data_IF_941386431396
#
_entry.id   IF_941386431396
#
_cell.length_a   1.000
_cell.length_b   1.000
_cell.length_c   1.000
_cell.angle_alpha   90.00
_cell.angle_beta   90.00
_cell.angle_gamma   90.00
#
_symmetry.space_group_name_H-M   'P 1'
#
loop_
_entity.id
_entity.type
_entity.pdbx_description
1 polymer ?
#
# COMPACT_ATOMS: atom_id res chain seq x y z
N UNK A 1 -8.81 8.40 12.71
CA UNK A 1 -8.52 9.56 11.68
C UNK A 1 -9.37 10.88 12.00
N UNK A 2 -8.86 12.13 11.93
CA UNK A 2 -9.37 13.44 12.41
C UNK A 2 -9.58 13.90 10.92
N UNK A 3 -10.74 14.82 11.17
CA UNK A 3 -11.43 15.25 9.86
C UNK A 3 -10.41 16.60 9.24
N UNK A 4 -9.29 16.71 10.33
CA UNK A 4 -8.18 17.98 9.77
C UNK A 4 -7.68 17.23 8.79
N UNK A 5 -7.24 15.74 9.21
CA UNK A 5 -6.46 14.94 8.57
C UNK A 5 -7.29 14.55 7.17
N UNK A 6 -8.15 14.19 7.23
CA UNK A 6 -8.98 13.99 6.16
C UNK A 6 -8.41 14.93 5.12
N UNK A 7 -9.42 16.30 5.51
CA UNK A 7 -9.18 17.30 4.93
C UNK A 7 -8.02 17.81 4.12
N UNK A 8 -6.84 17.76 4.64
CA UNK A 8 -5.63 17.51 3.25
C UNK A 8 -5.72 16.78 2.29
N UNK A 9 -6.05 15.88 2.17
CA UNK A 9 -6.34 15.22 0.54
C UNK A 9 -7.21 15.99 0.00
N UNK A 10 -8.33 16.81 0.25
CA UNK A 10 -8.87 17.47 -0.81
C UNK A 10 -8.26 19.15 -1.24
N UNK A 11 -7.32 19.69 -0.03
CA UNK A 11 -6.31 21.20 -0.29
C UNK A 11 -5.18 20.47 -0.44
N UNK A 12 -5.14 19.22 -1.17
CA UNK A 12 -3.48 18.96 -1.44
C UNK A 12 -2.37 19.36 -0.65
N UNK A 13 -2.37 19.65 0.37
CA UNK A 13 -1.09 20.13 1.77
C UNK A 13 -0.59 19.53 2.07
N UNK A 14 0.34 19.21 1.74
CA UNK A 14 1.67 17.78 1.80
C UNK A 14 3.34 18.34 2.70
N UNK A 15 2.59 18.50 4.01
CA UNK A 15 3.44 19.33 5.04
C UNK A 15 5.03 18.15 5.31
N UNK A 16 4.45 16.93 4.91
CA UNK A 16 5.85 15.87 5.27
C UNK A 16 6.62 15.42 4.10
N UNK A 17 7.54 15.77 4.12
CA UNK A 17 8.38 15.48 2.52
C UNK A 17 9.59 14.55 3.03
N UNK A 18 9.48 13.63 2.35
CA UNK A 18 10.90 12.42 2.07
C UNK A 18 11.63 13.31 1.56
N UNK A 19 13.06 13.29 2.83
CA UNK A 19 14.75 13.78 2.28
C UNK A 19 15.54 13.01 1.16
N UNK A 20 14.95 11.85 1.13
CA UNK A 20 15.35 10.93 -0.01
C UNK A 20 15.12 11.23 -1.25
N UNK A 21 14.05 11.64 -1.66
CA UNK A 21 13.40 11.89 -3.19
C UNK A 21 12.54 13.12 -3.37
N UNK A 22 12.15 13.80 -2.23
CA UNK A 22 11.71 14.44 -2.37
C UNK A 22 9.94 14.76 -2.24
N UNK A 23 9.50 13.72 -2.54
CA UNK A 23 8.01 13.34 -2.19
C UNK A 23 7.26 13.46 -1.31
N UNK A 24 6.25 14.21 -1.18
CA UNK A 24 5.53 15.31 -0.20
C UNK A 24 3.91 14.06 -0.08
N UNK A 25 3.92 14.01 1.35
CA UNK A 25 2.57 13.46 1.84
C UNK A 25 1.65 14.39 2.60
N UNK A 26 0.67 13.44 2.86
CA UNK A 26 -0.29 14.39 3.65
C UNK A 26 -0.27 14.34 5.51
N UNK A 27 -0.21 13.26 5.43
CA UNK A 27 0.60 12.63 7.03
C UNK A 27 1.88 11.50 7.29
N UNK A 28 2.60 12.36 8.59
CA UNK A 28 4.03 11.41 9.20
C UNK A 28 3.56 9.49 8.58
N UNK A 29 2.91 9.50 9.12
CA UNK A 29 2.61 7.95 9.15
C UNK A 29 2.58 7.05 7.74
N UNK A 30 2.04 7.95 6.53
CA UNK A 30 2.17 7.57 5.18
C UNK A 30 3.66 8.00 4.70
N UNK A 31 4.20 8.84 5.28
CA UNK A 31 5.73 9.25 4.97
C UNK A 31 6.87 7.99 5.90
N UNK A 32 6.51 7.94 7.11
CA UNK A 32 7.06 6.38 7.44
C UNK A 32 6.89 5.22 6.87
N UNK A 33 5.96 5.20 6.70
CA UNK A 33 5.55 3.77 5.73
C UNK A 33 6.38 4.00 4.58
N UNK A 34 6.38 5.14 4.09
CA UNK A 34 6.99 5.80 2.69
C UNK A 34 8.53 5.03 2.70
N UNK A 35 8.98 5.57 3.71
CA UNK A 35 10.33 5.28 3.98
C UNK A 35 10.87 3.88 3.77
N UNK A 36 10.54 2.95 4.06
CA UNK A 36 10.66 1.43 3.92
C UNK A 36 10.99 1.11 2.39
N UNK A 37 10.37 2.07 1.23
CA UNK A 37 11.24 1.79 0.03
C UNK A 37 12.43 2.07 -0.15
N UNK A 38 12.78 3.03 0.50
CA UNK A 38 14.19 3.31 0.98
C UNK A 38 15.08 2.39 1.20
N UNK A 39 14.93 1.67 2.32
CA UNK A 39 15.25 0.52 3.25
C UNK A 39 15.26 -0.61 1.98
N UNK A 40 15.94 -1.94 1.55
CA UNK A 40 16.59 -3.04 0.92
C UNK A 40 15.53 -3.90 2.23
N UNK A 41 15.55 -3.73 3.60
CA UNK A 41 14.50 -4.70 3.86
C UNK A 41 13.14 -4.92 3.87
N UNK A 42 12.94 -5.77 3.29
CA UNK A 42 11.37 -6.65 2.81
C UNK A 42 10.99 -7.43 4.14
N UNK A 43 10.80 -7.04 5.57
CA UNK A 43 10.24 -8.16 6.82
C UNK A 43 9.29 -9.03 5.71
N UNK A 44 8.27 -8.79 5.22
CA UNK A 44 6.92 -9.84 4.76
C UNK A 44 7.63 -10.45 3.61
N UNK A 45 7.76 -11.80 4.10
CA UNK A 45 8.02 -12.78 3.83
C UNK A 45 6.92 -13.70 3.07
N UNK A 46 6.78 -13.86 1.68
CA UNK A 46 5.60 -15.41 0.87
C UNK A 46 6.19 -16.39 1.79
N UNK A 47 5.41 -16.97 2.31
CA UNK A 47 5.77 -18.56 2.88
C UNK A 47 5.77 -19.88 1.69
N UNK A 48 5.38 -19.22 0.47
CA UNK A 48 4.73 -20.00 -0.40
C UNK A 48 5.13 -19.84 -1.66
N UNK A 49 6.35 -18.88 -1.68
CA UNK A 49 7.28 -18.78 -2.50
C UNK A 49 8.65 -17.56 -1.97
N UNK A 50 9.68 -17.54 -2.51
CA UNK A 50 10.78 -17.06 -2.58
C UNK A 50 10.80 -15.18 -2.42
N UNK A 51 9.51 -14.53 -2.21
CA UNK A 51 9.20 -13.26 -2.48
C UNK A 51 9.06 -13.13 -1.30
N UNK A 52 9.81 -11.23 -1.17
CA UNK A 52 9.51 -10.62 -0.03
C UNK A 52 8.78 -9.35 -0.45
N UNK A 53 8.22 -8.79 0.69
CA UNK A 53 7.66 -7.48 0.34
C UNK A 53 7.64 -6.32 1.22
N UNK A 54 8.02 -4.56 1.14
CA UNK A 54 8.01 -4.23 1.89
C UNK A 54 7.13 -3.82 2.77
N UNK A 55 6.07 -3.79 2.60
CA UNK A 55 4.58 -3.54 3.28
C UNK A 55 3.52 -4.89 3.25
N UNK A 56 3.06 -5.18 4.60
CA UNK A 56 2.23 -6.51 4.90
C UNK A 56 1.29 -6.41 3.92
N UNK A 57 0.31 -5.29 3.55
CA UNK A 57 -0.52 -5.05 2.86
C UNK A 57 0.00 -5.59 1.19
N UNK A 58 1.05 -5.49 0.77
CA UNK A 58 1.35 -5.54 -0.47
C UNK A 58 1.74 -7.43 -0.56
N UNK A 59 2.07 -7.89 0.66
CA UNK A 59 2.22 -9.40 1.36
C UNK A 59 0.70 -9.98 0.82
N UNK A 60 -0.10 -9.34 1.48
CA UNK A 60 -1.69 -9.78 1.81
C UNK A 60 -2.39 -9.65 0.16
N UNK A 61 -2.14 -8.91 -0.71
CA UNK A 61 -2.54 -8.83 -1.95
C UNK A 61 -1.67 -10.25 -3.01
N UNK A 62 -0.35 -9.85 -2.69
CA UNK A 62 -0.04 -11.10 -3.28
C UNK A 62 -0.25 -11.88 -2.93
N UNK A 63 -0.94 -12.95 -1.86
CA UNK A 63 -0.86 -13.91 -1.11
C UNK A 63 -2.52 -14.37 -2.07
N UNK A 64 -3.05 -13.61 -2.56
CA UNK A 64 -4.57 -13.74 -3.20
C UNK A 64 -3.66 -14.43 -4.91
N UNK A 65 -2.56 -14.61 -4.91
CA UNK A 65 -2.72 -14.89 -6.21
C UNK A 65 -2.42 -16.79 -5.91
N UNK A 66 -2.03 -16.89 -4.77
CA UNK A 66 -1.81 -18.13 -4.24
C UNK A 66 -3.31 -19.00 -3.84
N UNK A 67 -3.71 -18.29 -3.54
CA UNK A 67 -5.21 -19.09 -3.17
C UNK A 67 -6.59 -18.70 -4.18
N UNK A 68 -5.93 -18.23 -4.83
CA UNK A 68 -7.10 -18.13 -6.40
C UNK A 68 -7.88 -16.81 -5.85
N UNK A 69 -8.27 -16.38 -4.83
CA UNK A 69 -9.19 -15.21 -4.55
C UNK A 69 -9.45 -14.11 -5.41
N UNK A 70 -10.55 -13.79 -6.11
CA UNK A 70 -10.73 -13.03 -6.62
C UNK A 70 -12.10 -11.75 -6.16
N UNK A 71 -11.38 -11.12 -5.27
CA UNK A 71 -12.32 -10.00 -4.72
C UNK A 71 -13.24 -9.40 -5.32
N UNK A 72 -12.64 -8.71 -6.64
CA UNK A 72 -13.65 -7.87 -7.40
C UNK A 72 -14.74 -8.50 -8.88
N UNK A 73 -15.99 -8.70 -7.73
CA UNK A 73 -16.83 -9.61 -8.62
C UNK A 73 -17.69 -8.17 -9.75
N UNK A 74 -17.86 -8.38 -10.69
CA UNK A 74 -18.46 -7.73 -11.83
C UNK A 74 -19.94 -8.19 -12.08
N UNK A 75 -20.55 -7.14 -11.40
CA UNK A 75 -22.24 -7.93 -11.23
C UNK A 75 -22.71 -7.49 -12.84
N UNK A 76 -22.22 -6.97 -13.68
CA UNK A 76 -22.64 -7.56 -15.17
C UNK A 76 -22.44 -8.78 -15.52
N UNK A 77 -21.55 -9.20 -15.35
CA UNK A 77 -20.89 -10.19 -16.32
C UNK A 77 -20.90 -11.36 -15.08
N UNK A 78 -20.80 -11.14 -13.80
CA UNK A 78 -20.76 -12.20 -13.03
C UNK A 78 -19.26 -13.11 -12.09
N UNK A 79 -18.33 -12.48 -13.99
CA UNK A 79 -16.99 -13.23 -13.49
C UNK A 79 -15.97 -11.90 -12.20
N UNK A 80 -15.24 -12.40 -11.18
CA UNK A 80 -14.68 -12.08 -10.58
C UNK A 80 -12.92 -11.85 -10.92
N UNK A 81 -12.50 -10.81 -10.43
CA UNK A 81 -11.25 -10.31 -10.42
C UNK A 81 -10.11 -10.08 -9.53
N UNK A 82 -9.11 -10.32 -9.81
CA UNK A 82 -7.82 -10.14 -8.90
C UNK A 82 -7.54 -8.59 -9.23
N UNK A 83 -6.91 -7.75 -8.00
CA UNK A 83 -6.37 -6.72 -8.23
C UNK A 83 -5.47 -6.28 -8.94
#
# INVERSE_FOLDING_TARGET
ESLNTHMKIHTGEKPHTCDQCGNGFTTKAILERHMVIHTVEKPFACDQCEKSFALKGALNVHMRIHTGVKPYPCDHCGKSFSP
#
